data_IF_611877339136
#
_entry.id   IF_611877339136
#
_cell.length_a   1.000
_cell.length_b   1.000
_cell.length_c   1.000
_cell.angle_alpha   90.00
_cell.angle_beta   90.00
_cell.angle_gamma   90.00
#
_symmetry.space_group_name_H-M   'P 1'
#
loop_
_entity.id
_entity.type
_entity.pdbx_description
1 polymer ?
#
# COMPACT_ATOMS: atom_id res chain seq x y z
N UNK A 1 17.77 20.57 -13.78
CA UNK A 1 17.10 19.23 -14.31
C UNK A 1 16.89 18.19 -13.07
N UNK A 2 15.84 17.79 -12.67
CA UNK A 2 15.42 16.60 -11.97
C UNK A 2 14.79 15.54 -12.61
N UNK A 3 15.55 14.17 -11.93
CA UNK A 3 16.81 14.28 -10.61
C UNK A 3 17.84 15.31 -11.29
N UNK A 4 18.68 15.30 -10.04
CA UNK A 4 20.02 15.94 -10.04
C UNK A 4 21.25 15.21 -11.01
N UNK A 5 21.65 15.51 -11.92
CA UNK A 5 22.83 15.26 -12.83
C UNK A 5 23.68 14.89 -11.54
N UNK A 6 24.39 13.63 -11.45
CA UNK A 6 25.74 13.17 -10.46
C UNK A 6 26.66 12.46 -10.96
N UNK A 7 27.71 12.51 -10.71
CA UNK A 7 29.06 11.72 -11.32
C UNK A 7 28.78 10.35 -10.84
N UNK A 8 29.42 9.24 -11.55
CA UNK A 8 29.68 8.10 -11.07
C UNK A 8 29.81 7.32 -9.60
N UNK A 9 31.02 8.17 -9.00
CA UNK A 9 30.99 8.49 -7.20
C UNK A 9 30.29 8.74 -6.83
N UNK A 10 29.43 9.96 -6.84
CA UNK A 10 28.29 9.95 -5.75
C UNK A 10 27.21 9.59 -5.91
N UNK A 11 26.99 8.70 -7.21
CA UNK A 11 25.64 7.83 -8.02
C UNK A 11 26.62 6.47 -6.67
N UNK A 12 27.49 5.75 -6.56
CA UNK A 12 27.90 4.65 -6.18
C UNK A 12 27.58 5.25 -4.62
N UNK A 13 27.91 6.13 -3.75
CA UNK A 13 28.04 6.35 -2.65
C UNK A 13 26.29 6.28 -2.22
N UNK A 14 25.73 7.27 -2.90
CA UNK A 14 24.22 7.28 -2.59
C UNK A 14 23.60 5.93 -3.24
N UNK A 15 24.14 5.10 -4.14
CA UNK A 15 23.54 3.85 -3.96
C UNK A 15 23.67 2.90 -2.72
N UNK A 16 25.04 3.22 -1.95
CA UNK A 16 25.45 2.31 -1.38
C UNK A 16 24.90 2.83 0.24
N UNK A 17 24.77 4.26 0.52
CA UNK A 17 24.09 4.12 1.64
C UNK A 17 22.67 4.10 1.59
N UNK A 18 21.77 4.30 0.39
CA UNK A 18 20.32 3.85 0.17
C UNK A 18 20.19 2.50 0.27
N UNK A 19 20.81 1.66 -0.23
CA UNK A 19 20.67 -0.03 0.08
C UNK A 19 21.28 -0.25 1.11
N UNK A 20 21.89 -0.35 1.98
CA UNK A 20 22.78 -0.27 3.51
C UNK A 20 21.60 0.12 4.74
N UNK A 21 21.16 1.63 4.41
CA UNK A 21 19.76 2.09 5.29
C UNK A 21 18.57 1.03 4.75
N UNK A 22 18.16 1.26 3.65
CA UNK A 22 16.94 0.10 3.32
C UNK A 22 17.36 -1.60 3.69
N UNK A 23 18.24 -2.13 4.09
CA UNK A 23 18.39 -3.72 4.56
C UNK A 23 18.05 -3.23 6.34
N UNK A 24 19.08 -2.55 6.92
CA UNK A 24 18.72 -2.01 7.82
C UNK A 24 17.40 -1.62 8.77
N UNK A 25 16.49 -1.04 7.74
CA UNK A 25 15.39 -0.70 8.47
C UNK A 25 14.18 -1.23 7.77
N UNK A 26 14.73 -2.50 7.05
CA UNK A 26 13.23 -3.44 6.73
C UNK A 26 12.46 -2.98 5.70
N UNK A 27 13.18 -1.97 4.67
CA UNK A 27 12.81 -1.75 3.49
C UNK A 27 13.26 -3.18 2.21
N UNK A 28 12.61 -4.02 2.60
CA UNK A 28 13.22 -5.83 2.02
C UNK A 28 12.12 -6.31 1.67
N UNK A 29 12.30 -7.65 0.85
CA UNK A 29 11.49 -8.84 0.48
C UNK A 29 12.51 -9.91 0.34
N UNK A 30 11.74 -11.06 0.14
CA UNK A 30 13.01 -12.00 -0.02
C UNK A 30 12.82 -12.42 -1.53
N UNK A 31 14.09 -12.81 -1.71
CA UNK A 31 14.35 -13.08 -2.92
C UNK A 31 13.55 -14.15 -3.57
N UNK A 32 13.86 -14.24 -5.16
CA UNK A 32 13.18 -15.26 -6.16
C UNK A 32 13.24 -16.15 -5.01
N UNK A 33 12.55 -17.71 -5.47
CA UNK A 33 12.18 -18.97 -4.64
C UNK A 33 13.76 -19.90 -5.50
N UNK A 34 14.50 -19.42 -7.02
CA UNK A 34 15.30 -19.94 -7.10
C UNK A 34 16.47 -19.89 -6.47
N UNK A 35 16.66 -19.17 -5.34
CA UNK A 35 17.81 -18.53 -4.59
C UNK A 35 17.47 -19.35 -3.15
N UNK A 36 16.61 -19.68 -2.80
CA UNK A 36 16.02 -20.51 -1.41
C UNK A 36 17.67 -21.55 -0.91
N UNK A 37 18.58 -21.45 -0.51
CA UNK A 37 19.71 -22.29 -0.08
C UNK A 37 19.47 -22.80 1.38
N UNK A 38 18.58 -21.88 1.71
CA UNK A 38 18.18 -21.75 3.44
C UNK A 38 17.30 -22.63 3.73
N UNK A 39 17.14 -23.28 5.24
CA UNK A 39 16.04 -23.52 5.61
C UNK A 39 15.63 -22.13 6.95
N UNK A 40 14.03 -22.72 6.88
CA UNK A 40 13.74 -20.72 7.24
C UNK A 40 13.89 -19.39 6.54
N UNK A 41 14.27 -19.37 5.47
CA UNK A 41 14.23 -18.09 4.28
C UNK A 41 14.44 -16.69 5.29
N UNK A 42 15.81 -17.03 5.73
CA UNK A 42 16.91 -16.11 6.23
C UNK A 42 17.53 -15.16 4.80
N UNK A 43 17.52 -15.19 3.77
CA UNK A 43 17.81 -14.56 2.72
C UNK A 43 16.87 -13.15 2.58
N UNK A 44 17.75 -12.16 2.49
CA UNK A 44 16.76 -10.67 1.91
C UNK A 44 17.52 -10.23 0.84
N UNK A 45 16.80 -9.24 0.33
CA UNK A 45 17.33 -7.98 -0.13
C UNK A 45 16.54 -6.71 -0.20
N UNK A 46 16.67 -5.79 -0.59
CA UNK A 46 16.17 -4.37 -0.46
C UNK A 46 14.87 -4.51 -1.53
N UNK A 47 13.94 -3.89 -0.77
CA UNK A 47 12.70 -3.72 -1.75
C UNK A 47 13.23 -2.71 -3.18
N UNK A 48 12.59 -2.82 -4.86
CA UNK A 48 12.69 -2.09 -5.29
C UNK A 48 12.44 -0.85 -5.11
N UNK A 49 13.12 0.42 -4.71
CA UNK A 49 12.74 1.90 -4.31
C UNK A 49 13.51 2.88 -5.83
N UNK A 50 12.51 4.29 -5.91
CA UNK A 50 13.47 4.98 -6.38
C UNK A 50 14.16 5.52 -5.59
N UNK A 51 15.57 5.81 -6.53
CA UNK A 51 16.71 7.01 -5.45
C UNK A 51 16.52 8.18 -4.64
N UNK A 52 15.28 8.11 -6.15
CA UNK A 52 14.60 10.09 -5.33
C UNK A 52 13.22 10.19 -5.30
N UNK A 53 12.78 10.82 -4.96
CA UNK A 53 11.55 10.92 -4.55
C UNK A 53 10.96 11.58 -5.83
N UNK A 54 9.83 10.87 -6.65
CA UNK A 54 8.84 11.42 -7.51
C UNK A 54 8.32 12.77 -7.53
N UNK A 55 8.50 13.98 -8.27
CA UNK A 55 7.91 15.18 -8.11
C UNK A 55 6.25 15.20 -8.59
N UNK A 56 5.72 15.21 -7.47
CA UNK A 56 3.83 15.03 -7.35
C UNK A 56 3.38 16.75 -7.01
N UNK A 57 2.24 17.17 -8.14
CA UNK A 57 1.42 18.41 -7.71
C UNK A 57 0.61 18.81 -6.02
N UNK A 58 1.38 19.46 -5.27
CA UNK A 58 0.83 19.24 -4.33
C UNK A 58 -0.32 19.48 -3.84
N UNK A 59 -1.11 20.48 -5.00
CA UNK A 59 -2.90 20.59 -5.03
C UNK A 59 -3.28 19.05 -5.16
N UNK A 60 -2.82 18.43 -6.23
CA UNK A 60 -3.14 16.52 -6.41
C UNK A 60 -3.34 15.62 -5.22
N UNK A 61 -1.89 15.84 -4.68
CA UNK A 61 -1.50 14.92 -3.62
C UNK A 61 -2.66 14.95 -2.72
N UNK A 62 -2.61 16.61 -2.06
CA UNK A 62 -3.94 16.81 -1.21
C UNK A 62 -5.44 16.77 -1.50
N UNK A 63 -6.01 16.56 -2.83
CA UNK A 63 -7.35 15.77 -3.74
C UNK A 63 -7.23 14.75 -3.16
N UNK A 64 -6.51 13.91 -3.64
CA UNK A 64 -6.15 12.69 -3.45
C UNK A 64 -6.87 12.14 -2.15
N UNK A 65 -6.03 12.39 -1.13
CA UNK A 65 -5.94 12.57 0.60
C UNK A 65 -7.42 12.71 0.75
N UNK A 66 -8.10 13.87 0.48
CA UNK A 66 -9.39 14.07 0.96
C UNK A 66 -10.31 13.19 0.37
N UNK A 67 -10.37 12.82 -1.24
CA UNK A 67 -11.04 11.67 -1.66
C UNK A 67 -11.39 10.34 -1.28
N UNK A 68 -10.07 9.88 -0.57
CA UNK A 68 -10.23 8.21 0.62
C UNK A 68 -11.13 8.85 1.03
N UNK A 69 -11.64 9.84 2.11
CA UNK A 69 -12.58 8.84 2.97
C UNK A 69 -14.25 8.68 2.12
N UNK A 70 -14.36 9.97 1.10
CA UNK A 70 -15.49 9.62 0.59
C UNK A 70 -15.43 8.30 -0.49
N UNK A 71 -14.46 7.92 -1.11
CA UNK A 71 -14.38 6.52 -1.55
C UNK A 71 -14.57 5.50 -0.34
N UNK A 72 -14.24 5.65 0.69
CA UNK A 72 -14.20 4.48 1.50
C UNK A 72 -16.16 4.09 2.20
N UNK A 73 -17.04 5.02 1.88
CA UNK A 73 -18.12 5.36 2.42
C UNK A 73 -18.76 4.73 1.15
N UNK A 74 -18.32 5.54 -0.20
CA UNK A 74 -18.76 4.76 -1.18
C UNK A 74 -19.34 3.20 -1.13
N UNK A 75 -17.65 2.59 -1.41
CA UNK A 75 -17.47 1.44 -1.39
C UNK A 75 -18.13 0.84 -0.34
N UNK A 76 -18.35 1.01 0.99
CA UNK A 76 -19.04 0.42 1.73
C UNK A 76 -20.77 0.67 1.86
N UNK A 77 -21.10 1.07 1.08
CA UNK A 77 -22.33 1.23 0.86
C UNK A 77 -22.81 1.06 -0.15
N UNK A 78 -22.04 0.46 -1.31
CA UNK A 78 -22.06 -0.15 -2.42
C UNK A 78 -21.99 -1.93 -2.16
N UNK A 79 -21.29 -2.26 -1.27
CA UNK A 79 -21.23 -3.70 -0.28
C UNK A 79 -22.43 -4.06 0.03
N UNK A 80 -23.15 -2.98 0.21
CA UNK A 80 -24.42 -3.26 0.94
C UNK A 80 -25.83 -3.41 0.19
N UNK A 81 -25.39 -3.10 -0.92
CA UNK A 81 -26.57 -3.19 -2.31
C UNK A 81 -26.83 -4.10 -2.61
N UNK A 82 -27.48 -5.44 -1.90
CA UNK A 82 -27.71 -6.63 -2.73
C UNK A 82 -28.33 -6.07 -4.05
N UNK A 83 -29.16 -5.27 -4.47
CA UNK A 83 -29.49 -5.16 -5.88
C UNK A 83 -28.69 -4.80 -6.75
N UNK A 84 -27.74 -3.84 -7.01
CA UNK A 84 -26.58 -3.52 -7.35
C UNK A 84 -25.57 -5.15 -7.67
N UNK A 85 -25.47 -5.13 -6.37
CA UNK A 85 -24.11 -6.60 -6.73
C UNK A 85 -24.90 -7.75 -7.86
N UNK A 86 -26.32 -7.83 -7.76
CA UNK A 86 -27.21 -8.99 -8.04
C UNK A 86 -27.26 -8.38 -10.09
N UNK A 87 -27.57 -7.14 -10.22
CA UNK A 87 -27.72 -6.69 -11.41
C UNK A 87 -26.26 -6.90 -12.01
N UNK A 88 -25.18 -6.63 -11.37
CA UNK A 88 -23.50 -6.35 -11.96
C UNK A 88 -23.28 -7.87 -12.40
N UNK A 89 -23.73 -8.84 -11.32
CA UNK A 89 -23.42 -10.10 -11.35
C UNK A 89 -24.46 -11.43 -12.49
N UNK A 90 -25.35 -10.75 -13.17
CA UNK A 90 -25.79 -11.63 -13.99
C UNK A 90 -25.55 -11.85 -15.53
N UNK A 91 -24.36 -10.68 -15.15
CA UNK A 91 -23.75 -10.87 -16.94
C UNK A 91 -22.39 -11.50 -16.02
N UNK A 92 -21.45 -10.99 -15.27
CA UNK A 92 -20.20 -11.51 -14.70
C UNK A 92 -19.69 -12.87 -14.52
N UNK A 93 -21.26 -13.14 -14.06
CA UNK A 93 -21.20 -14.58 -13.21
C UNK A 93 -21.25 -15.69 -14.88
N UNK A 94 -21.41 -15.55 -15.57
CA UNK A 94 -21.48 -16.32 -16.99
C UNK A 94 -20.17 -16.23 -17.69
N UNK A 95 -18.93 -15.25 -17.27
CA UNK A 95 -17.86 -14.77 -18.22
C UNK A 95 -16.53 -15.53 -17.11
N UNK A 96 -16.82 -14.87 -15.91
CA UNK A 96 -15.36 -15.44 -15.25
C UNK A 96 -15.51 -16.54 -14.09
N UNK A 97 -15.28 -17.63 -14.24
CA UNK A 97 -15.31 -18.89 -12.98
C UNK A 97 -15.11 -18.36 -11.88
N UNK A 98 -14.05 -17.69 -11.33
CA UNK A 98 -13.23 -17.20 -10.49
C UNK A 98 -14.20 -16.10 -9.54
N UNK A 99 -14.93 -15.13 -10.70
CA UNK A 99 -15.84 -14.14 -10.23
C UNK A 99 -17.31 -15.09 -9.35
N UNK A 100 -17.68 -15.95 -10.49
CA UNK A 100 -18.58 -17.06 -10.26
C UNK A 100 -18.86 -17.15 -8.74
N UNK A 101 -17.39 -18.13 -8.85
CA UNK A 101 -17.28 -18.38 -7.14
C UNK A 101 -17.14 -18.02 -6.21
N UNK A 102 -17.17 -16.33 -6.13
CA UNK A 102 -17.17 -15.33 -5.22
C UNK A 102 -18.77 -14.89 -4.95
N UNK A 103 -19.31 -14.96 -5.93
CA UNK A 103 -20.62 -14.52 -6.05
C UNK A 103 -21.48 -15.85 -5.08
N UNK A 104 -20.83 -17.07 -5.86
CA UNK A 104 -21.63 -18.32 -5.29
C UNK A 104 -21.53 -17.94 -3.29
N UNK A 105 -20.23 -17.46 -2.72
CA UNK A 105 -20.04 -17.45 -1.34
C UNK A 105 -20.90 -16.37 -0.94
N UNK A 106 -21.07 -15.34 -1.40
CA UNK A 106 -22.21 -13.96 -0.91
C UNK A 106 -23.78 -14.56 -1.31
N UNK A 107 -23.89 -15.05 -2.39
CA UNK A 107 -25.20 -15.57 -1.78
C UNK A 107 -25.58 -16.88 -0.96
N UNK A 108 -24.93 -17.70 -0.21
CA UNK A 108 -24.82 -18.64 0.56
C UNK A 108 -24.91 -17.46 1.96
N UNK A 109 -23.47 -17.06 2.23
CA UNK A 109 -23.59 -16.01 3.37
C UNK A 109 -24.97 -15.07 3.52
N UNK A 110 -25.67 -14.65 2.39
CA UNK A 110 -26.62 -13.96 2.33
C UNK A 110 -28.25 -15.07 3.19
N UNK A 111 -28.26 -15.88 2.58
CA UNK A 111 -29.00 -17.40 2.73
C UNK A 111 -28.83 -17.78 4.45
N UNK A 112 -27.94 -17.67 4.36
CA UNK A 112 -27.92 -18.28 6.52
C UNK A 112 -27.79 -17.19 6.88
N UNK A 113 -27.74 -15.65 7.01
CA UNK A 113 -27.57 -14.81 7.54
C UNK A 113 -26.39 -14.82 7.65
N UNK A 114 -26.47 -12.95 8.30
CA UNK A 114 -25.04 -12.15 8.57
C UNK A 114 -24.36 -12.76 9.98
N UNK A 115 -23.84 -13.09 10.66
CA UNK A 115 -23.35 -13.58 11.40
C UNK A 115 -22.67 -12.37 12.00
N UNK A 116 -21.85 -11.52 11.49
CA UNK A 116 -21.07 -10.40 12.60
C UNK A 116 -21.53 -8.99 11.50
N UNK A 117 -22.20 -7.88 11.82
CA UNK A 117 -22.90 -6.62 11.22
C UNK A 117 -21.52 -6.23 11.31
N UNK A 118 -20.56 -6.37 12.08
CA UNK A 118 -18.95 -4.86 12.01
C UNK A 118 -18.04 -5.55 10.95
N UNK A 119 -17.70 -4.77 10.16
CA UNK A 119 -16.63 -5.23 8.94
C UNK A 119 -15.94 -4.02 9.14
N UNK A 120 -14.90 -3.95 8.64
CA UNK A 120 -13.51 -3.17 8.71
C UNK A 120 -13.04 -3.70 6.96
N UNK A 121 -12.82 -2.08 6.58
CA UNK A 121 -12.30 -2.04 5.32
C UNK A 121 -10.67 -1.31 4.85
N UNK A 122 -9.94 -2.12 4.78
CA UNK A 122 -8.37 -1.48 4.39
C UNK A 122 -8.05 -1.65 3.00
N UNK A 123 -7.90 -0.07 2.41
CA UNK A 123 -8.65 0.08 1.11
C UNK A 123 -7.02 0.96 0.71
N UNK A 124 -7.54 0.85 -0.55
CA UNK A 124 -5.98 1.39 -1.15
C UNK A 124 -6.45 2.10 -2.92
N UNK A 125 -6.41 3.33 -3.06
CA UNK A 125 -7.50 3.98 -3.90
C UNK A 125 -5.99 4.91 -4.89
N UNK A 126 -5.89 4.24 -6.03
CA UNK A 126 -4.48 4.43 -6.77
C UNK A 126 -5.24 5.24 -8.36
N UNK A 127 -4.09 6.17 -8.59
CA UNK A 127 -4.23 7.50 -9.21
C UNK A 127 -3.15 7.31 -10.28
N UNK A 128 -3.20 7.72 -11.19
CA UNK A 128 -2.59 8.76 -12.16
C UNK A 128 -2.32 10.33 -12.67
N UNK A 129 -1.20 10.91 -12.91
CA UNK A 129 -1.78 12.36 -13.46
C UNK A 129 -1.74 12.05 -15.01
N UNK A 130 -2.71 12.98 -15.29
CA UNK A 130 -3.48 13.20 -16.52
C UNK A 130 -2.82 14.12 -17.43
N UNK A 131 -2.33 14.60 -17.95
CA UNK A 131 -2.18 16.02 -18.99
C UNK A 131 -2.93 15.26 -20.48
N UNK A 132 -3.59 16.84 -20.67
CA UNK A 132 -4.19 16.19 -22.26
C UNK A 132 -3.29 16.61 -23.11
N UNK A 133 -3.21 15.79 -24.31
CA UNK A 133 -2.37 16.40 -25.28
C UNK A 133 -2.15 17.95 -25.38
N UNK A 134 -0.56 18.13 -26.12
CA UNK A 134 -0.24 19.43 -26.23
C UNK A 134 -0.57 20.50 -24.84
N UNK A 135 -0.93 19.96 -23.59
CA UNK A 135 -0.88 20.55 -22.33
C UNK A 135 0.24 21.08 -21.75
N UNK A 136 0.26 21.71 -20.75
CA UNK A 136 1.41 22.09 -19.79
C UNK A 136 1.41 21.40 -19.14
N UNK A 137 2.68 20.19 -18.21
CA UNK A 137 2.47 19.34 -17.05
C UNK A 137 1.90 20.09 -16.34
N UNK A 138 2.12 21.32 -15.68
CA UNK A 138 1.81 21.89 -14.77
C UNK A 138 0.03 22.08 -14.80
N UNK A 139 -0.81 21.55 -15.59
CA UNK A 139 -2.11 21.21 -15.73
C UNK A 139 -2.54 19.91 -15.15
N UNK A 140 -1.42 19.06 -15.03
CA UNK A 140 -1.88 17.41 -14.60
C UNK A 140 -3.06 17.41 -13.57
N UNK A 141 -3.67 16.33 -13.24
CA UNK A 141 -4.67 16.40 -13.10
C UNK A 141 -4.89 14.57 -12.18
N UNK A 142 -5.49 14.51 -11.19
CA UNK A 142 -5.61 13.25 -11.15
C UNK A 142 -6.56 11.90 -11.64
N UNK A 143 -6.36 11.33 -12.07
CA UNK A 143 -7.24 10.74 -12.49
C UNK A 143 -7.38 9.05 -11.86
N UNK A 144 -8.59 8.59 -11.52
CA UNK A 144 -8.28 7.32 -10.78
C UNK A 144 -8.09 5.79 -11.45
N UNK A 145 -7.69 4.98 -10.99
CA UNK A 145 -7.23 3.99 -12.05
C UNK A 145 -8.04 2.68 -11.48
N UNK A 146 -7.62 2.52 -10.18
CA UNK A 146 -8.69 1.61 -9.26
C UNK A 146 -8.53 1.69 -8.08
N UNK A 147 -9.70 0.91 -7.13
CA UNK A 147 -9.76 0.69 -5.73
C UNK A 147 -9.63 -0.35 -5.66
N UNK A 148 -8.41 -0.64 -4.42
CA UNK A 148 -8.35 -1.87 -4.10
C UNK A 148 -9.17 -2.02 -3.06
N UNK A 149 -10.07 -3.46 -2.95
CA UNK A 149 -10.36 -3.83 -1.70
C UNK A 149 -10.13 -4.89 -0.91
N UNK A 150 -9.19 -5.39 -1.60
CA UNK A 150 -8.52 -7.14 -0.56
C UNK A 150 -7.11 -7.00 -1.14
N UNK A 151 -6.37 -7.16 -0.02
CA UNK A 151 -5.26 -7.16 0.20
C UNK A 151 -3.94 -5.97 -0.71
N UNK A 152 -4.47 -4.99 -0.31
CA UNK A 152 -3.77 -3.69 -0.50
C UNK A 152 -2.50 -3.67 -0.13
N UNK A 153 -1.64 -4.44 -1.33
CA UNK A 153 0.19 -4.15 -0.50
C UNK A 153 0.57 -2.78 -0.10
N UNK A 154 1.91 -2.95 0.06
CA UNK A 154 2.63 -1.69 0.24
C UNK A 154 1.79 -0.69 1.46
N UNK A 155 1.82 -1.24 2.60
CA UNK A 155 1.09 -0.35 3.75
C UNK A 155 1.98 -0.34 4.30
N UNK A 156 3.51 -1.49 4.52
CA UNK A 156 4.44 -0.37 5.74
C UNK A 156 5.72 -0.06 4.39
N UNK A 157 6.02 -1.02 3.24
CA UNK A 157 7.25 -0.79 2.39
C UNK A 157 7.40 0.68 2.18
N UNK A 158 5.59 1.36 1.70
CA UNK A 158 5.65 2.91 1.27
C UNK A 158 6.17 3.70 2.83
N UNK A 159 6.19 3.47 3.99
CA UNK A 159 6.13 4.14 5.23
C UNK A 159 8.09 4.21 5.15
N UNK A 160 8.41 2.79 4.83
CA UNK A 160 9.92 3.20 5.00
C UNK A 160 10.33 3.56 3.60
N UNK A 161 10.16 3.90 2.52
CA UNK A 161 10.24 4.36 1.21
C UNK A 161 10.28 5.73 1.83
N UNK A 162 9.06 6.61 2.53
CA UNK A 162 9.18 7.81 3.04
C UNK A 162 10.60 7.88 3.82
N UNK A 163 10.55 7.17 4.84
CA UNK A 163 11.47 7.46 5.88
C UNK A 163 13.16 7.27 5.14
N UNK A 164 13.23 6.28 3.92
CA UNK A 164 14.34 6.32 3.31
C UNK A 164 14.68 7.60 2.95
N UNK A 165 13.52 8.32 1.72
CA UNK A 165 13.80 9.71 1.17
C UNK A 165 14.32 10.74 2.36
N UNK A 166 13.42 10.63 3.41
CA UNK A 166 13.66 12.10 5.03
C UNK A 166 15.26 11.43 5.18
N UNK A 167 15.66 10.10 5.35
CA UNK A 167 17.21 10.09 5.44
C UNK A 167 18.01 10.40 4.85
N UNK A 168 17.77 10.38 3.83
CA UNK A 168 19.31 10.59 2.67
C UNK A 168 19.16 12.20 2.24
N UNK A 169 17.66 12.73 2.51
CA UNK A 169 17.57 14.21 2.34
C UNK A 169 18.36 14.92 3.81
N UNK A 170 18.42 14.57 5.12
CA UNK A 170 18.57 14.94 6.11
C UNK A 170 20.19 14.92 6.21
N UNK A 171 20.71 13.66 5.62
CA UNK A 171 21.87 12.87 5.59
C UNK A 171 23.23 13.32 4.84
N UNK A 172 22.72 13.58 3.43
CA UNK A 172 23.72 13.65 2.13
C UNK A 172 23.25 15.27 2.04
N UNK A 173 24.65 15.77 1.94
CA UNK A 173 24.86 17.31 1.41
C UNK A 173 24.55 17.34 -0.09
N UNK A 174 23.77 18.10 -1.00
CA UNK A 174 23.14 18.03 -2.43
C UNK A 174 22.40 17.45 -2.45
N UNK A 175 21.80 16.41 -1.98
CA UNK A 175 20.67 15.52 -2.44
C UNK A 175 19.61 15.71 -2.67
N UNK A 176 18.65 15.19 -3.77
CA UNK A 176 18.01 16.37 -4.40
C UNK A 176 18.52 17.25 -5.30
N UNK A 177 19.69 17.53 -5.72
CA UNK A 177 20.27 18.96 -6.36
C UNK A 177 19.93 20.26 -4.87
N UNK A 178 19.91 19.94 -3.74
CA UNK A 178 18.99 20.97 -2.85
C UNK A 178 17.63 21.16 -3.48
N UNK A 179 17.32 20.69 -4.33
CA UNK A 179 15.11 21.37 -4.86
C UNK A 179 14.52 21.00 -3.87
N UNK A 180 14.38 19.97 -3.00
CA UNK A 180 13.53 19.10 -2.02
C UNK A 180 13.56 19.89 -0.46
N UNK A 181 12.50 20.42 -0.01
CA UNK A 181 12.56 21.01 1.14
C UNK A 181 11.64 19.59 2.16
N UNK A 182 12.76 19.52 3.10
CA UNK A 182 11.80 18.59 3.86
C UNK A 182 10.60 18.41 4.40
N UNK A 183 9.91 19.49 4.09
CA UNK A 183 8.09 19.64 4.12
C UNK A 183 7.71 19.47 2.84
N UNK A 184 7.90 19.31 1.34
CA UNK A 184 8.00 18.51 0.65
C UNK A 184 7.35 16.96 0.89
N UNK A 185 8.48 16.17 1.47
CA UNK A 185 8.41 14.93 1.70
C UNK A 185 6.93 14.98 2.90
N UNK A 186 5.81 14.47 2.26
CA UNK A 186 4.47 14.03 3.29
C UNK A 186 4.69 13.05 4.40
N UNK A 187 4.52 13.19 5.12
CA UNK A 187 4.48 11.73 6.69
C UNK A 187 3.84 10.92 5.89
N UNK A 188 3.95 9.60 6.17
CA UNK A 188 3.19 8.25 6.00
C UNK A 188 3.14 7.60 7.46
N UNK A 189 2.01 7.35 7.89
CA UNK A 189 1.29 6.76 9.21
C UNK A 189 1.13 4.83 8.81
N UNK A 190 0.66 4.74 7.31
CA UNK A 190 -0.38 3.49 7.11
C UNK A 190 -0.06 2.11 8.30
N UNK A 191 1.32 1.88 8.51
CA UNK A 191 1.64 0.91 9.45
C UNK A 191 0.85 0.73 10.62
N UNK A 192 0.66 2.30 11.28
CA UNK A 192 0.09 2.49 12.72
C UNK A 192 -1.03 2.41 12.45
N UNK A 193 -1.57 3.06 11.46
CA UNK A 193 -3.22 3.44 10.63
C UNK A 193 -4.02 1.83 10.87
N UNK A 194 -3.30 0.86 9.75
CA UNK A 194 -3.48 -0.09 9.63
C UNK A 194 -3.47 -0.91 10.74
N UNK A 195 -3.05 -0.95 11.48
CA UNK A 195 -2.58 -2.04 12.68
C UNK A 195 -3.72 -1.41 13.72
N UNK A 196 -4.41 0.28 13.47
CA UNK A 196 -4.93 0.34 14.43
C UNK A 196 -6.47 0.43 13.82
N UNK A 197 -6.67 0.18 13.00
CA UNK A 197 -8.06 -0.36 12.55
C UNK A 197 -8.30 -1.81 12.51
N UNK A 198 -7.53 -2.75 12.78
CA UNK A 198 -7.61 -4.04 13.21
C UNK A 198 -7.47 -4.04 14.17
N UNK A 199 -7.19 -3.19 15.42
CA UNK A 199 -6.99 -3.47 16.89
C UNK A 199 -8.41 -2.66 17.19
N UNK A 200 -9.36 -1.36 16.52
CA UNK A 200 -10.57 -1.14 16.53
C UNK A 200 -11.65 -2.17 16.19
N UNK A 201 -11.16 -3.00 15.21
CA UNK A 201 -12.16 -4.16 14.50
C UNK A 201 -12.55 -5.39 15.83
N UNK A 202 -10.83 -5.44 16.51
CA UNK A 202 -10.82 -6.80 16.83
C UNK A 202 -11.65 -6.23 18.61
N UNK A 203 -11.70 -5.02 19.34
CA UNK A 203 -12.19 -4.62 20.25
C UNK A 203 -13.70 -4.75 19.75
N UNK A 204 -14.36 -4.59 18.45
CA UNK A 204 -15.91 -4.57 18.46
C UNK A 204 -16.29 -5.76 18.16
N UNK A 205 -15.50 -6.87 18.28
CA UNK A 205 -15.37 -8.10 18.01
C UNK A 205 -15.84 -8.49 19.39
N UNK A 206 -15.31 -7.95 20.94
CA UNK A 206 -15.79 -7.95 22.01
C UNK A 206 -15.38 -9.01 22.73
N UNK A 207 -14.17 -10.16 22.45
CA UNK A 207 -13.68 -11.14 22.80
C UNK A 207 -11.87 -11.36 23.37
N UNK A 208 -11.96 -11.13 24.19
CA UNK A 208 -10.33 -11.05 24.81
C UNK A 208 -9.43 -11.89 24.44
N UNK A 209 -10.37 -13.20 24.04
CA UNK A 209 -9.61 -14.68 23.73
C UNK A 209 -9.39 -14.65 22.22
N UNK A 210 -9.96 -13.95 21.50
CA UNK A 210 -9.79 -13.63 20.14
C UNK A 210 -8.58 -13.32 19.52
N UNK A 211 -8.60 -13.68 18.40
CA UNK A 211 -6.83 -13.68 17.46
C UNK A 211 -7.22 -13.17 16.02
N UNK A 212 -6.43 -11.94 15.51
CA UNK A 212 -6.57 -11.50 14.83
C UNK A 212 -5.76 -12.74 13.16
N UNK A 213 -6.57 -13.05 12.34
CA UNK A 213 -6.06 -14.01 11.35
C UNK A 213 -5.86 -13.36 10.06
N UNK A 214 -4.06 -13.42 10.04
CA UNK A 214 -3.81 -13.23 8.83
C UNK A 214 -4.19 -14.11 7.50
N UNK A 215 -4.12 -14.14 6.70
CA UNK A 215 -4.71 -15.18 5.73
C UNK A 215 -3.42 -14.54 4.42
N UNK A 216 -2.42 -15.54 4.43
CA UNK A 216 -1.07 -15.39 3.57
C UNK A 216 -1.21 -16.30 2.24
N UNK A 217 -0.26 -16.09 1.52
CA UNK A 217 0.31 -17.36 0.75
C UNK A 217 1.40 -18.02 0.68
N UNK A 218 1.61 -18.89 0.52
CA UNK A 218 2.37 -20.05 0.37
C UNK A 218 3.90 -19.50 -0.04
N UNK A 219 4.95 -18.84 0.81
CA UNK A 219 6.38 -18.44 -0.38
C UNK A 219 6.27 -17.05 -0.73
N UNK A 220 5.12 -16.45 0.34
CA UNK A 220 5.10 -14.79 -0.05
C UNK A 220 6.43 -14.46 0.45
N UNK A 221 6.71 -13.54 -0.94
CA UNK A 221 7.91 -12.73 -0.73
C UNK A 221 7.92 -11.54 -0.13
N UNK A 222 6.79 -10.64 0.03
CA UNK A 222 6.45 -9.29 0.27
C UNK A 222 6.16 -9.46 2.30
N UNK A 223 6.51 -10.82 2.67
CA UNK A 223 6.14 -10.89 4.45
C UNK A 223 6.24 -9.63 5.23
N UNK A 224 7.50 -9.10 4.60
CA UNK A 224 7.78 -7.97 5.70
C UNK A 224 6.93 -6.89 5.28
N UNK A 225 6.35 -6.35 4.10
CA UNK A 225 5.13 -5.66 4.27
C UNK A 225 4.10 -6.28 5.42
N UNK A 226 3.44 -7.09 5.51
CA UNK A 226 2.43 -7.89 6.81
C UNK A 226 3.08 -7.67 7.86
N UNK A 227 4.47 -8.17 8.20
CA UNK A 227 5.09 -8.45 9.90
C UNK A 227 5.08 -7.22 10.41
N UNK A 228 5.66 -5.99 9.61
CA UNK A 228 5.31 -3.99 9.77
C UNK A 228 3.72 -4.61 10.48
N UNK A 229 3.22 -4.62 9.98
CA UNK A 229 1.28 -3.93 10.62
C UNK A 229 1.41 -5.14 11.56
N UNK A 230 1.53 -6.79 11.36
CA UNK A 230 1.40 -7.67 13.10
C UNK A 230 2.31 -7.04 14.16
N UNK A 231 3.46 -6.77 14.02
CA UNK A 231 4.50 -6.28 15.16
C UNK A 231 3.99 -5.36 15.56
N UNK A 232 3.33 -4.22 14.85
CA UNK A 232 2.78 -2.97 15.57
C UNK A 232 1.55 -2.63 16.35
N UNK A 233 0.89 -4.33 15.80
CA UNK A 233 -0.20 -4.93 16.73
C UNK A 233 0.42 -5.44 17.74
N UNK A 234 0.97 -5.77 17.62
CA UNK A 234 1.49 -7.15 19.04
C UNK A 234 2.07 -5.59 20.42
N UNK A 235 2.50 -4.98 19.96
CA UNK A 235 3.19 -3.79 20.33
C UNK A 235 2.02 -3.02 21.35
N UNK A 236 0.66 -3.27 21.00
CA UNK A 236 -0.26 -2.53 21.61
C UNK A 236 -1.00 -2.87 22.57
#
# INVERSE_FOLDING_TARGET
MYPPQVTKGELNELLTVAIDWALAHGLIVRPSLENTLFVNNPAVTHAPFALYPTPFPRKEFEKARRLQQPWNTLIHKMSQDDHLIAETMETLANLDEFTNQLYQIYLTVKKEGIAQPASLGLHRNDYLLHVESGADASTARIQQVEFNTISASFGSLSVRTSELHRFLLSTLKGYGGNQIGIDQLPENDAIRSFADGLAHAWKLYGNPSARIAMIIQPGERNVFDQRWIEYTLQAR
#
